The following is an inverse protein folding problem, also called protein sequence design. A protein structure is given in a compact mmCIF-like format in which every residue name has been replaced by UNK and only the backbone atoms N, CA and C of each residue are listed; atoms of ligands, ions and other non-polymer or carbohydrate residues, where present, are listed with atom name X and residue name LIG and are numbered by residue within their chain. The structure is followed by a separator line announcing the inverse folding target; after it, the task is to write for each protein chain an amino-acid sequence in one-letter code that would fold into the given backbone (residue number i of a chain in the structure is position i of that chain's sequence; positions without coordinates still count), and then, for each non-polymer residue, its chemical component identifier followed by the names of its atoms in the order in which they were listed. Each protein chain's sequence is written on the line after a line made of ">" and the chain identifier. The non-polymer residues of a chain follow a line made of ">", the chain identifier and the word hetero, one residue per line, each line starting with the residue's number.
data_IF_488892524011
#
_entry.id   IF_488892524011
#
_cell.length_a   1.000
_cell.length_b   1.000
_cell.length_c   1.000
_cell.angle_alpha   90.00
_cell.angle_beta   90.00
_cell.angle_gamma   90.00
#
_symmetry.space_group_name_H-M   'P 1'
#
loop_
_entity.id
_entity.type
_entity.pdbx_description
1 polymer ?
#
# COMPACT_ATOMS: atom_id res chain seq x y z
N UNK A 1 -4.04 -20.26 18.83
CA UNK A 1 -2.94 -20.71 19.58
C UNK A 1 -3.07 -21.61 18.83
N UNK A 2 -1.79 -21.35 17.56
CA UNK A 2 -1.11 -22.33 16.81
C UNK A 2 0.37 -21.63 16.05
N UNK A 3 1.20 -21.57 16.97
CA UNK A 3 2.45 -21.47 16.92
C UNK A 3 2.91 -22.18 15.83
N UNK A 4 2.70 -22.27 14.95
CA UNK A 4 3.16 -23.22 13.48
C UNK A 4 5.29 -22.75 13.96
N UNK A 5 5.78 -23.56 14.72
CA UNK A 5 6.94 -23.65 14.75
C UNK A 5 7.53 -23.94 13.41
N UNK A 6 8.09 -22.78 12.61
CA UNK A 6 8.81 -22.89 10.95
C UNK A 6 9.83 -24.24 11.46
N UNK A 7 10.21 -25.21 10.83
CA UNK A 7 11.27 -26.54 11.30
C UNK A 7 12.27 -25.62 10.70
N UNK A 8 13.65 -25.58 11.15
CA UNK A 8 14.76 -24.77 11.45
C UNK A 8 15.87 -25.22 10.33
N UNK A 9 14.96 -25.46 8.85
CA UNK A 9 15.79 -26.14 8.22
C UNK A 9 16.30 -24.91 7.40
N UNK A 10 17.63 -24.39 6.91
CA UNK A 10 18.17 -23.32 5.97
C UNK A 10 17.57 -23.40 4.53
N UNK A 11 16.85 -22.65 4.26
CA UNK A 11 16.57 -21.98 2.87
C UNK A 11 17.28 -21.50 1.83
N UNK A 12 18.28 -20.93 2.60
CA UNK A 12 19.18 -20.10 1.86
C UNK A 12 19.77 -20.49 0.78
N UNK A 13 19.71 -20.01 -0.60
CA UNK A 13 20.15 -20.24 -2.07
C UNK A 13 19.71 -21.65 -2.59
N UNK A 14 17.92 -21.60 -1.85
CA UNK A 14 16.92 -22.56 -3.00
C UNK A 14 16.55 -21.42 -4.12
N UNK A 15 16.81 -21.93 -4.89
CA UNK A 15 15.79 -21.39 -6.55
C UNK A 15 14.21 -21.13 -6.76
N UNK A 16 13.52 -22.11 -5.46
CA UNK A 16 11.99 -21.51 -5.73
C UNK A 16 11.52 -21.69 -4.25
N UNK A 17 10.28 -20.70 -4.11
CA UNK A 17 9.71 -20.68 -2.76
C UNK A 17 9.12 -22.25 -2.73
N UNK A 18 8.64 -22.78 -3.37
CA UNK A 18 8.06 -24.10 -3.43
C UNK A 18 9.05 -25.14 -2.96
N UNK A 19 10.57 -24.93 -3.73
CA UNK A 19 11.73 -25.56 -2.54
C UNK A 19 11.88 -25.54 -1.25
N UNK A 20 11.78 -24.08 -1.30
CA UNK A 20 11.86 -23.82 0.57
C UNK A 20 10.76 -24.16 1.40
N UNK A 21 9.41 -24.00 0.60
CA UNK A 21 8.02 -24.38 1.92
C UNK A 21 8.07 -26.29 1.89
N UNK A 22 8.56 -26.96 0.36
CA UNK A 22 8.52 -28.35 0.67
C UNK A 22 9.63 -28.88 1.39
N UNK A 23 11.06 -28.00 1.58
CA UNK A 23 12.31 -28.23 2.93
C UNK A 23 11.82 -28.52 3.97
N UNK A 24 10.93 -26.99 4.17
CA UNK A 24 10.31 -26.99 5.43
C UNK A 24 9.24 -27.72 6.17
N UNK A 25 8.88 -28.54 5.25
CA UNK A 25 7.53 -29.97 5.65
C UNK A 25 6.11 -28.87 5.59
N UNK A 26 6.23 -27.52 5.09
CA UNK A 26 5.34 -27.03 4.96
C UNK A 26 3.51 -26.65 4.19
N UNK A 27 4.35 -28.34 2.94
CA UNK A 27 3.30 -28.54 1.70
C UNK A 27 3.79 -30.06 1.81
N UNK A 28 3.32 -30.91 0.73
CA UNK A 28 3.51 -31.95 0.46
C UNK A 28 3.61 -32.32 -0.71
N UNK A 29 4.60 -33.01 -1.16
CA UNK A 29 5.05 -33.65 -2.67
C UNK A 29 3.54 -33.27 -3.27
N UNK A 30 2.58 -33.49 -2.99
CA UNK A 30 1.07 -33.66 -4.11
C UNK A 30 0.62 -31.90 -3.99
N UNK A 31 0.87 -31.56 -3.06
CA UNK A 31 0.70 -30.17 -3.07
C UNK A 31 1.58 -29.21 -4.35
N UNK A 32 2.94 -29.65 -3.54
CA UNK A 32 3.99 -29.24 -4.63
C UNK A 32 3.70 -29.41 -6.30
N UNK A 33 3.68 -30.68 -6.84
CA UNK A 33 3.28 -30.83 -7.92
C UNK A 33 1.92 -29.54 -8.45
N UNK A 34 1.15 -29.75 -7.93
CA UNK A 34 -0.48 -29.33 -8.16
C UNK A 34 0.07 -27.93 -8.24
N UNK A 35 0.92 -27.41 -7.20
CA UNK A 35 1.01 -25.52 -7.55
C UNK A 35 2.00 -25.02 -7.76
N UNK A 36 3.04 -26.13 -8.85
CA UNK A 36 3.61 -26.40 -9.91
C UNK A 36 3.04 -25.84 -11.38
N UNK A 37 2.13 -26.95 -11.23
CA UNK A 37 1.67 -26.95 -12.51
C UNK A 37 0.74 -25.96 -12.71
N UNK A 38 -0.01 -25.41 -11.62
CA UNK A 38 -0.69 -24.81 -11.89
C UNK A 38 -0.35 -23.44 -12.16
N UNK A 39 1.21 -22.63 -11.54
CA UNK A 39 1.77 -21.79 -12.18
C UNK A 39 2.42 -21.38 -13.50
N UNK A 40 2.38 -22.88 -13.88
CA UNK A 40 2.76 -22.72 -15.48
C UNK A 40 1.60 -22.69 -16.10
N UNK A 41 0.26 -22.95 -16.13
CA UNK A 41 -0.69 -22.46 -16.42
C UNK A 41 -1.69 -21.61 -16.39
N UNK A 42 -1.39 -20.66 -15.22
CA UNK A 42 -1.50 -19.48 -14.94
C UNK A 42 -1.11 -18.33 -15.20
N UNK A 43 -1.15 -17.14 -14.59
CA UNK A 43 -0.27 -16.04 -14.71
C UNK A 43 -0.09 -15.31 -13.84
N UNK A 44 -0.29 -15.90 -12.67
CA UNK A 44 -0.16 -16.16 -10.92
C UNK A 44 1.30 -16.70 -10.74
N UNK A 45 2.17 -16.26 -9.95
CA UNK A 45 3.46 -16.77 -9.12
C UNK A 45 2.85 -17.96 -7.83
N UNK A 46 3.82 -18.84 -7.93
CA UNK A 46 3.93 -19.79 -6.50
C UNK A 46 3.23 -19.07 -5.62
N UNK A 47 4.41 -18.00 -5.02
CA UNK A 47 3.78 -17.18 -3.46
C UNK A 47 2.65 -16.53 -3.73
N UNK A 48 1.98 -16.32 -4.63
CA UNK A 48 0.17 -16.04 -4.83
C UNK A 48 -0.91 -17.16 -4.53
N UNK A 49 -0.63 -18.45 -5.17
CA UNK A 49 -0.62 -19.49 -5.22
C UNK A 49 -0.77 -19.96 -3.93
N UNK A 50 0.08 -20.14 -2.93
CA UNK A 50 0.65 -20.26 -1.69
C UNK A 50 -0.74 -19.58 -0.90
N UNK A 51 -0.52 -18.14 -1.11
CA UNK A 51 -1.31 -17.78 -0.35
C UNK A 51 -2.79 -17.61 -0.64
N UNK A 52 -3.22 -17.76 -2.03
CA UNK A 52 -4.75 -17.55 -2.07
C UNK A 52 -5.65 -18.80 -2.02
N UNK A 53 -4.64 -20.08 -1.66
CA UNK A 53 -5.42 -21.48 -1.32
C UNK A 53 -5.55 -21.23 0.65
N UNK A 54 -4.75 -20.14 0.98
CA UNK A 54 -4.38 -20.66 2.29
C UNK A 54 -3.73 -21.79 3.09
N UNK A 55 -3.03 -22.21 2.16
CA UNK A 55 -1.51 -22.89 2.37
C UNK A 55 -0.61 -21.96 3.16
N UNK A 56 -0.50 -21.20 3.27
CA UNK A 56 0.55 -20.26 3.95
C UNK A 56 0.42 -19.27 4.15
N UNK A 57 0.77 -18.43 5.19
CA UNK A 57 0.08 -16.84 5.38
C UNK A 57 0.72 -16.30 4.75
N UNK A 58 0.47 -14.87 4.15
CA UNK A 58 1.74 -13.88 3.16
C UNK A 58 2.71 -13.63 4.04
N UNK A 59 2.36 -13.26 5.43
CA UNK A 59 3.48 -13.09 6.54
C UNK A 59 4.68 -14.52 6.60
N UNK A 60 4.27 -15.47 6.35
CA UNK A 60 5.30 -16.49 6.28
C UNK A 60 6.08 -17.04 4.93
N UNK A 61 5.65 -16.70 3.87
CA UNK A 61 5.71 -16.38 2.43
C UNK A 61 6.54 -15.09 2.58
N UNK A 62 6.77 -14.06 3.07
CA UNK A 62 7.34 -12.90 3.04
C UNK A 62 8.80 -12.99 3.46
N UNK A 63 8.79 -13.86 5.36
CA UNK A 63 9.94 -14.01 6.01
C UNK A 63 10.61 -15.34 5.04
N UNK A 64 9.90 -16.53 4.23
CA UNK A 64 10.84 -17.34 3.81
C UNK A 64 11.41 -17.02 2.75
N UNK A 65 10.92 -15.62 1.94
CA UNK A 65 11.41 -15.33 0.90
C UNK A 65 12.66 -14.48 1.60
N UNK A 66 12.47 -13.52 2.21
CA UNK A 66 13.32 -12.79 3.38
C UNK A 66 14.94 -13.55 3.60
N UNK A 67 14.87 -14.77 4.38
CA UNK A 67 15.34 -16.07 4.64
C UNK A 67 16.29 -16.23 3.19
N UNK A 68 15.57 -16.46 2.19
CA UNK A 68 16.10 -17.49 0.77
C UNK A 68 16.90 -16.04 0.34
N UNK A 69 16.31 -14.95 0.34
CA UNK A 69 17.39 -13.94 -0.79
C UNK A 69 18.31 -13.17 0.52
N UNK A 70 18.08 -13.36 1.82
CA UNK A 70 19.18 -12.87 2.42
C UNK A 70 18.74 -10.65 2.83
N UNK A 71 17.46 -10.87 2.68
CA UNK A 71 17.10 -9.72 2.66
C UNK A 71 15.99 -9.41 3.68
N UNK A 72 16.00 -8.07 4.64
CA UNK A 72 15.35 -8.68 5.41
C UNK A 72 13.68 -8.39 6.23
N UNK A 73 13.29 -9.11 6.73
CA UNK A 73 11.99 -8.91 6.80
C UNK A 73 11.07 -8.12 7.62
N UNK A 74 10.12 -7.44 7.94
CA UNK A 74 9.89 -6.26 8.66
C UNK A 74 8.47 -6.54 8.37
N UNK A 75 7.57 -6.44 9.84
CA UNK A 75 6.43 -6.40 10.32
C UNK A 75 5.88 -4.99 9.85
N UNK A 76 5.76 -4.39 8.19
CA UNK A 76 5.67 -2.57 8.49
C UNK A 76 4.71 -1.94 9.58
N UNK A 77 2.93 -2.72 9.44
CA UNK A 77 2.19 -2.31 10.03
C UNK A 77 2.55 -1.95 11.19
N UNK A 78 3.11 -2.70 12.48
CA UNK A 78 3.39 -2.85 13.34
C UNK A 78 4.43 -1.24 13.50
N UNK A 79 4.72 -0.51 12.67
CA UNK A 79 5.74 0.49 13.53
C UNK A 79 4.95 1.38 13.02
N UNK A 80 5.09 2.59 14.42
CA UNK A 80 4.85 3.83 14.04
C UNK A 80 5.74 4.98 12.85
N UNK A 81 4.98 4.75 11.58
CA UNK A 81 6.09 5.11 11.25
C UNK A 81 5.12 7.03 10.83
N UNK A 82 6.05 7.98 10.78
CA UNK A 82 5.32 8.91 10.62
C UNK A 82 5.06 9.75 9.26
N UNK A 83 4.23 10.39 9.43
CA UNK A 83 3.16 10.70 7.73
C UNK A 83 3.79 11.29 6.98
N UNK A 84 5.01 12.09 7.50
CA UNK A 84 6.28 12.78 6.28
C UNK A 84 7.05 11.55 6.01
N UNK A 85 7.51 10.45 6.53
CA UNK A 85 7.87 9.75 5.90
C UNK A 85 7.17 8.88 4.76
N UNK A 86 5.69 8.59 4.72
CA UNK A 86 4.95 7.95 4.29
C UNK A 86 4.65 8.76 3.08
N UNK A 87 4.09 9.95 2.88
CA UNK A 87 4.60 10.90 1.89
C UNK A 87 5.40 11.41 0.88
N UNK A 88 6.43 10.43 1.33
CA UNK A 88 7.49 10.91 0.08
C UNK A 88 7.18 9.92 -0.97
N UNK A 89 6.48 9.20 -0.73
CA UNK A 89 5.85 8.53 -1.73
C UNK A 89 3.86 7.99 -2.12
N UNK A 90 3.47 8.58 -3.05
CA UNK A 90 2.28 9.23 -2.70
C UNK A 90 1.74 7.65 -2.94
N UNK A 91 0.15 7.76 -2.47
CA UNK A 91 -0.49 6.60 -2.17
C UNK A 91 -1.23 5.48 -3.54
N UNK A 92 -0.87 5.86 -4.78
CA UNK A 92 -1.34 5.41 -5.91
C UNK A 92 0.02 4.64 -6.31
N UNK A 93 1.31 4.97 -6.32
CA UNK A 93 2.22 4.34 -6.40
C UNK A 93 2.71 3.23 -5.27
N UNK A 94 2.59 3.77 -4.15
CA UNK A 94 2.61 2.36 -2.91
C UNK A 94 1.82 1.58 -3.44
N UNK A 95 0.19 1.97 -3.44
CA UNK A 95 -0.30 0.90 -3.86
C UNK A 95 -0.10 0.18 -5.64
N UNK A 96 0.55 0.80 -6.41
CA UNK A 96 0.90 0.14 -7.93
C UNK A 96 2.01 -0.99 -7.53
N UNK A 97 2.99 -0.43 -6.50
CA UNK A 97 4.24 -0.98 -5.93
C UNK A 97 4.40 -2.16 -5.34
N UNK A 98 3.40 -2.19 -4.43
CA UNK A 98 2.83 -2.71 -2.94
C UNK A 98 4.11 -2.45 -2.13
N UNK A 99 4.60 -1.04 -1.96
CA UNK A 99 5.62 -0.89 -1.32
C UNK A 99 5.11 0.29 -0.17
N UNK A 100 5.81 0.42 0.98
CA UNK A 100 5.85 1.52 1.77
C UNK A 100 7.30 2.02 2.45
N UNK A 101 6.87 3.68 2.28
CA UNK A 101 8.90 4.22 2.90
C UNK A 101 8.51 4.19 4.40
N UNK A 102 8.86 3.37 5.13
CA UNK A 102 8.80 3.60 6.56
C UNK A 102 10.04 4.16 7.16
N UNK A 103 11.29 4.29 6.70
CA UNK A 103 12.10 5.37 7.47
C UNK A 103 13.34 5.81 6.20
N UNK A 104 13.47 7.57 6.61
CA UNK A 104 14.28 7.90 6.21
C UNK A 104 15.50 8.60 6.75
N UNK A 105 16.47 7.83 6.53
CA UNK A 105 18.34 7.89 6.33
C UNK A 105 18.56 9.14 5.92
N UNK A 106 19.81 9.47 6.14
CA UNK A 106 20.70 10.46 5.91
C UNK A 106 21.10 10.14 4.08
N UNK A 107 21.88 9.44 4.06
CA UNK A 107 22.01 8.13 2.36
C UNK A 107 20.75 7.73 1.40
N UNK A 108 19.84 7.14 2.80
CA UNK A 108 18.84 6.43 1.73
C UNK A 108 17.48 6.12 2.68
N UNK A 109 16.48 5.78 1.69
CA UNK A 109 15.30 5.31 2.08
C UNK A 109 14.78 3.54 2.43
N UNK A 110 14.37 3.50 4.07
CA UNK A 110 14.13 2.29 3.67
C UNK A 110 12.56 1.53 3.55
N UNK A 111 12.28 0.76 2.65
CA UNK A 111 11.09 0.78 1.95
C UNK A 111 10.84 -0.72 1.99
N UNK A 112 9.44 -0.87 2.87
CA UNK A 112 8.73 -2.35 2.39
C UNK A 112 8.30 -2.79 1.42
N UNK A 113 8.45 -3.65 1.16
CA UNK A 113 7.68 -4.33 -0.51
C UNK A 113 7.68 -5.24 -0.11
N UNK A 114 6.45 -5.72 -0.88
CA UNK A 114 5.51 -7.14 -1.13
C UNK A 114 7.71 -8.29 -2.03
N UNK A 115 7.94 -7.62 -2.89
CA UNK A 115 8.63 -7.80 -3.62
C UNK A 115 10.08 -7.19 -3.73
N UNK A 116 11.17 -7.74 -2.26
CA UNK A 116 11.85 -6.89 -1.86
C UNK A 116 12.96 -7.12 -3.13
N UNK A 117 13.58 -7.73 -3.53
CA UNK A 117 14.15 -8.25 -4.58
C UNK A 117 14.04 -8.00 -6.63
N UNK A 118 13.17 -7.33 -6.44
CA UNK A 118 12.78 -6.45 -8.10
C UNK A 118 13.86 -5.26 -8.31
N UNK A 119 14.67 -5.21 -8.51
CA UNK A 119 15.68 -4.71 -9.21
C UNK A 119 14.79 -3.41 -10.05
N UNK A 120 14.01 -3.51 -10.28
CA UNK A 120 13.54 -2.51 -11.64
C UNK A 120 12.45 -2.30 -10.74
N UNK A 121 11.49 -2.70 -9.53
CA UNK A 121 10.91 -1.73 -8.90
C UNK A 121 12.23 -0.80 -7.69
N UNK A 122 12.87 -1.34 -7.14
CA UNK A 122 13.52 -0.55 -6.47
C UNK A 122 14.16 0.83 -7.24
N UNK A 123 14.73 0.44 -8.61
CA UNK A 123 15.62 1.59 -9.30
C UNK A 123 14.06 2.83 -9.90
N UNK A 124 13.10 1.73 -10.21
CA UNK A 124 11.96 3.42 -10.12
C UNK A 124 11.63 4.23 -8.61
N UNK A 125 11.62 3.53 -7.67
CA UNK A 125 11.49 4.30 -6.30
C UNK A 125 12.79 5.43 -6.28
N UNK A 126 14.36 4.29 -6.77
CA UNK A 126 14.78 5.16 -6.56
C UNK A 126 15.21 6.34 -7.30
N UNK A 127 14.31 6.22 -8.55
CA UNK A 127 14.34 7.61 -9.51
C UNK A 127 13.32 8.38 -9.09
N UNK A 128 12.47 8.19 -8.87
CA UNK A 128 11.32 9.31 -7.72
C UNK A 128 11.79 9.87 -6.43
N UNK A 129 12.14 8.77 -5.47
CA UNK A 129 12.60 9.03 -4.20
C UNK A 129 13.79 10.24 -4.03
N UNK A 130 14.61 10.22 -5.59
CA UNK A 130 15.42 10.76 -5.44
C UNK A 130 16.79 10.62 -5.13
N UNK A 131 17.08 9.43 -4.04
CA UNK A 131 17.68 8.93 -3.08
C UNK A 131 17.46 7.18 -3.30
N UNK A 132 18.73 7.10 -2.60
CA UNK A 132 18.61 5.00 -2.57
C UNK A 132 18.12 4.91 -1.68
N UNK A 133 17.65 3.30 -2.07
CA UNK A 133 16.59 2.48 -1.70
C UNK A 133 17.20 1.07 -0.83
N UNK A 134 16.96 1.13 0.79
CA UNK A 134 17.39 -0.31 0.96
C UNK A 134 15.64 -0.83 1.05
N UNK A 135 15.92 -2.16 0.57
CA UNK A 135 14.89 -2.59 0.36
C UNK A 135 14.40 -3.73 1.78
N UNK A 136 13.21 -4.13 2.46
CA UNK A 136 13.12 -4.79 2.95
C UNK A 136 11.73 -5.94 2.69
N UNK A 137 11.84 -7.03 2.58
CA UNK A 137 10.48 -7.94 2.99
C UNK A 137 9.24 -7.35 3.80
N UNK A 138 7.78 -7.15 3.31
CA UNK A 138 6.82 -7.39 4.42
C UNK A 138 5.76 -7.89 3.22
N UNK A 139 4.37 -8.43 4.02
CA UNK A 139 3.57 -9.22 3.43
C UNK A 139 2.49 -8.02 2.77
N UNK A 140 1.89 -8.44 1.95
CA UNK A 140 1.07 -7.64 1.06
C UNK A 140 -0.45 -7.10 2.34
N UNK A 141 -0.57 -7.94 2.62
CA UNK A 141 -1.12 -7.87 3.88
C UNK A 141 -0.81 -6.65 4.53
N UNK A 142 0.08 -6.72 5.26
CA UNK A 142 1.13 -5.74 6.04
C UNK A 142 0.41 -4.28 5.63
N UNK A 143 1.57 -4.66 4.26
CA UNK A 143 1.68 -3.16 3.46
C UNK A 143 0.26 -2.26 3.30
N UNK A 144 -0.92 -2.98 2.73
CA UNK A 144 -2.00 -2.77 2.25
C UNK A 144 -2.64 -1.98 3.61
N UNK A 145 -2.13 -2.78 4.85
CA UNK A 145 -3.29 -1.68 6.25
C UNK A 145 -2.48 -0.83 6.33
N UNK A 146 -0.80 -0.52 6.36
CA UNK A 146 -0.64 0.63 6.41
C UNK A 146 -1.04 1.14 5.52
N UNK A 147 -0.95 1.40 4.18
CA UNK A 147 -2.01 1.96 3.28
C UNK A 147 -2.94 2.60 3.32
N UNK A 148 -3.77 1.90 3.74
CA UNK A 148 -5.69 2.16 4.21
C UNK A 148 -5.62 2.50 5.28
N UNK A 149 -4.75 2.11 6.75
CA UNK A 149 -4.83 2.96 7.71
C UNK A 149 -4.47 4.48 7.46
N UNK A 150 -3.29 4.45 7.38
CA UNK A 150 -2.82 5.78 7.36
C UNK A 150 -2.54 6.96 6.50
N UNK A 151 -2.59 6.21 5.39
CA UNK A 151 -2.85 7.61 4.21
C UNK A 151 -4.24 7.48 4.17
N UNK A 152 -5.35 6.65 4.19
CA UNK A 152 -6.22 7.26 4.68
C UNK A 152 -7.65 8.03 5.49
N UNK A 153 -6.39 7.80 7.17
CA UNK A 153 -6.73 9.01 7.80
C UNK A 153 -6.34 10.54 7.58
N UNK A 154 -5.52 10.43 6.42
CA UNK A 154 -4.31 11.61 5.86
C UNK A 154 -5.51 12.51 5.15
N UNK A 155 -6.30 11.89 4.40
CA UNK A 155 -7.85 12.08 3.31
C UNK A 155 -9.27 12.77 4.81
N UNK A 156 -9.57 12.09 5.92
CA UNK A 156 -9.67 12.57 6.90
C UNK A 156 -9.27 13.83 7.17
N UNK A 157 -8.21 13.81 7.63
CA UNK A 157 -7.26 15.21 8.29
C UNK A 157 -7.68 16.38 7.44
N UNK A 158 -7.52 16.58 6.06
CA UNK A 158 -7.27 17.22 4.85
C UNK A 158 -8.81 17.85 4.77
N UNK A 159 -9.57 16.86 5.01
CA UNK A 159 -11.18 16.95 4.73
C UNK A 159 -11.75 18.07 6.33
N UNK A 160 -11.28 17.64 7.18
CA UNK A 160 -11.24 18.64 8.69
C UNK A 160 -10.86 19.55 8.53
N UNK A 161 -9.66 20.17 8.06
CA UNK A 161 -8.89 21.07 8.23
C UNK A 161 -9.17 22.17 6.90
N UNK A 162 -9.89 21.44 5.66
CA UNK A 162 -10.68 22.45 4.48
C UNK A 162 -11.92 22.66 5.24
N UNK A 163 -12.72 21.99 6.29
CA UNK A 163 -13.88 22.18 7.05
C UNK A 163 -13.58 23.59 8.04
N UNK A 164 -12.64 23.22 8.55
CA UNK A 164 -12.27 24.36 9.53
C UNK A 164 -11.86 25.54 8.85
N UNK A 165 -11.14 25.52 7.57
CA UNK A 165 -10.94 27.17 7.53
C UNK A 165 -12.73 27.40 6.25
N UNK A 166 -13.00 27.01 6.43
CA UNK A 166 -14.54 27.04 6.04
C UNK A 166 -15.20 27.75 7.82
N UNK A 167 -14.92 28.81 7.93
CA UNK A 167 -16.05 29.61 9.16
C UNK A 167 -17.23 29.86 8.70
N UNK A 168 -18.04 29.17 10.11
CA UNK A 168 -19.52 29.92 9.36
C UNK A 168 -19.82 31.19 8.47
N UNK A 169 -19.07 32.40 8.42
CA UNK A 169 -19.26 33.77 8.02
C UNK A 169 -18.90 33.31 6.19
N UNK A 170 -18.11 32.85 5.95
CA UNK A 170 -18.08 32.37 4.34
C UNK A 170 -18.61 31.44 3.59
N UNK A 171 -19.88 31.26 4.67
CA UNK A 171 -20.93 30.39 3.78
C UNK A 171 -22.36 31.08 3.50
N UNK A 172 -22.11 32.18 4.00
CA UNK A 172 -23.05 33.19 3.77
C UNK A 172 -22.79 33.59 2.60
N UNK A 173 -21.51 34.06 2.07
CA UNK A 173 -21.16 34.96 1.29
C UNK A 173 -21.38 34.45 -0.08
N UNK A 174 -21.16 33.10 0.01
CA UNK A 174 -20.74 32.09 -1.46
C UNK A 174 -22.44 32.22 -2.31
N UNK A 175 -23.33 32.47 -1.45
CA UNK A 175 -24.75 32.63 -1.52
C UNK A 175 -24.79 33.99 -2.93
N UNK A 176 -24.44 34.81 -2.56
CA UNK A 176 -24.57 36.30 -3.21
C UNK A 176 -24.11 36.16 -4.60
N UNK A 177 -22.38 35.73 -4.59
CA UNK A 177 -21.19 36.11 -5.71
C UNK A 177 -22.14 34.87 -6.85
N UNK A 178 -23.19 34.30 -7.05
CA UNK A 178 -23.13 33.76 -8.43
C UNK A 178 -23.94 34.60 -8.90
N UNK A 179 -24.01 35.91 -9.77
CA UNK A 179 -24.18 36.80 -10.21
C UNK A 179 -22.94 37.72 -10.85
N UNK A 180 -22.85 37.47 -11.88
CA UNK A 180 -22.02 38.31 -12.94
C UNK A 180 -20.59 38.20 -12.78
N UNK A 181 -19.45 37.73 -13.64
CA UNK A 181 -18.39 37.81 -14.75
C UNK A 181 -17.42 37.43 -13.57
N UNK A 182 -16.37 36.68 -14.58
CA UNK A 182 -15.13 36.36 -14.84
C UNK A 182 -14.55 35.31 -13.74
N UNK A 183 -14.76 34.02 -14.23
CA UNK A 183 -14.49 33.23 -13.71
C UNK A 183 -13.00 32.93 -14.05
N UNK A 184 -12.09 33.62 -13.85
CA UNK A 184 -10.22 33.81 -13.71
C UNK A 184 -9.85 32.82 -12.92
N UNK A 185 -8.96 32.12 -13.06
CA UNK A 185 -7.97 32.29 -12.21
C UNK A 185 -7.21 31.27 -10.80
N UNK A 186 -8.38 31.38 -9.58
CA UNK A 186 -7.89 31.20 -8.36
C UNK A 186 -9.38 30.03 -7.76
N UNK A 187 -9.89 29.74 -8.42
CA UNK A 187 -10.88 28.33 -8.46
C UNK A 187 -10.28 27.24 -7.88
N UNK A 188 -9.16 27.00 -8.13
CA UNK A 188 -8.03 26.14 -7.31
C UNK A 188 -8.27 26.08 -5.59
N UNK A 189 -8.01 27.16 -5.29
CA UNK A 189 -7.85 27.79 -4.02
C UNK A 189 -9.44 27.78 -2.89
N UNK A 190 -10.92 27.41 -3.82
CA UNK A 190 -12.14 27.74 -2.85
C UNK A 190 -12.14 26.52 -2.40
N UNK A 191 -12.05 26.23 -1.00
CA UNK A 191 -12.63 25.09 0.49
C UNK A 191 -13.30 24.43 -0.47
N UNK A 192 -14.64 24.76 -0.78
CA UNK A 192 -15.24 23.87 -1.61
C UNK A 192 -15.11 23.59 -2.82
N UNK A 193 -14.15 23.65 -3.81
CA UNK A 193 -14.37 22.83 -4.96
C UNK A 193 -13.27 21.99 -4.52
N UNK A 194 -12.53 21.98 -3.09
CA UNK A 194 -11.78 20.63 -2.93
C UNK A 194 -12.53 19.42 -2.28
N UNK A 195 -13.35 20.00 -1.30
CA UNK A 195 -13.91 18.80 -0.70
C UNK A 195 -15.32 18.33 -2.00
N UNK A 196 -14.99 18.74 -3.22
CA UNK A 196 -15.73 18.67 -4.17
C UNK A 196 -15.07 17.49 -4.82
N UNK A 197 -14.33 18.24 -5.42
CA UNK A 197 -13.01 17.41 -6.23
C UNK A 197 -12.86 15.61 -5.22
N UNK A 198 -12.53 15.99 -4.25
CA UNK A 198 -12.62 15.20 -2.92
C UNK A 198 -13.24 13.93 -3.08
N UNK A 199 -14.80 14.07 -2.92
CA UNK A 199 -15.79 13.72 -3.16
C UNK A 199 -15.60 13.01 -4.09
N UNK A 200 -15.61 13.64 -5.11
CA UNK A 200 -15.40 13.20 -7.23
C UNK A 200 -14.56 11.83 -7.17
N UNK A 201 -13.32 12.04 -6.23
CA UNK A 201 -12.02 11.36 -6.67
C UNK A 201 -12.18 10.00 -5.85
N UNK A 202 -12.86 10.36 -5.11
CA UNK A 202 -12.86 8.96 -3.96
C UNK A 202 -14.39 8.12 -4.85
N UNK A 203 -15.07 8.84 -5.18
CA UNK A 203 -16.29 7.72 -5.53
C UNK A 203 -15.92 7.11 -6.98
N UNK A 204 -14.66 7.86 -7.63
CA UNK A 204 -14.25 7.39 -8.70
C UNK A 204 -13.19 6.08 -8.50
N UNK A 205 -12.18 6.47 -7.57
CA UNK A 205 -11.60 4.84 -6.91
C UNK A 205 -12.14 4.17 -6.26
N UNK A 206 -13.19 4.53 -6.05
CA UNK A 206 -14.03 3.16 -5.35
C UNK A 206 -15.24 2.51 -6.50
N UNK A 207 -15.19 3.01 -7.32
CA UNK A 207 -16.43 2.76 -9.02
C UNK A 207 -17.50 2.76 -8.71
N UNK A 208 -17.68 3.77 -7.76
CA UNK A 208 -18.95 4.42 -7.54
C UNK A 208 -19.82 4.38 -8.89
N UNK A 209 -21.06 4.18 -8.76
CA UNK A 209 -21.80 4.32 -10.50
C UNK A 209 -22.43 5.39 -9.66
N UNK A 210 -23.10 5.98 -8.54
CA UNK A 210 -23.97 7.18 -8.63
C UNK A 210 -23.05 7.74 -7.14
N UNK A 211 -22.89 9.21 -6.66
CA UNK A 211 -22.68 9.80 -5.73
C UNK A 211 -23.86 10.85 -5.38
N UNK A 212 -24.70 10.39 -4.09
CA UNK A 212 -25.64 11.02 -3.65
C UNK A 212 -25.27 12.21 -2.88
N UNK A 213 -25.47 13.41 -2.55
CA UNK A 213 -25.10 14.32 -1.74
C UNK A 213 -26.33 15.14 -1.19
N UNK A 214 -26.94 14.60 -0.28
CA UNK A 214 -28.13 14.97 0.74
C UNK A 214 -28.19 16.38 1.40
N UNK A 215 -28.65 17.40 1.69
CA UNK A 215 -28.26 18.03 2.91
C UNK A 215 -29.25 17.83 3.90
N UNK A 216 -28.45 17.75 5.08
CA UNK A 216 -29.19 17.28 6.46
C UNK A 216 -29.92 19.00 7.29
N UNK A 217 -31.06 18.86 7.06
CA UNK A 217 -31.44 19.75 8.44
C UNK A 217 -31.22 19.53 9.56
N UNK A 218 -30.53 20.60 10.54
CA UNK A 218 -30.15 20.50 11.82
C UNK A 218 -30.91 20.64 12.94
#
# INVERSE_FOLDING_TARGET
>A
MNDSTLNNTSVRGLSSILDAVLAKGLISSDQYNSIKFESVNTSKGPEDLLVSKNIISGKDVAKILSEMQGIEYIAVDELDIPIDTLNKLNVDTAKNSLCVVFEETPAYFKVAMKDAFDLQKIKFLESILKKKVQSYYSSEEEILNVIDTKYGAQIGKEVDEALADVGDDTLLDLGSSFQDNEISADLDKAPIIKIVNMIMDYGLKNKASDIHIEPREK
#
